data_IF_782526499466
#
_entry.id   IF_782526499466
#
_cell.length_a   1.000
_cell.length_b   1.000
_cell.length_c   1.000
_cell.angle_alpha   90.00
_cell.angle_beta   90.00
_cell.angle_gamma   90.00
#
_symmetry.space_group_name_H-M   'P 1'
#
loop_
_entity.id
_entity.type
_entity.pdbx_description
1 polymer ?
#
# COMPACT_ATOMS: atom_id res chain seq x y z
N UNK A 1 -13.98 6.95 6.58
CA UNK A 1 -12.78 6.21 5.79
C UNK A 1 -12.25 5.21 6.32
N UNK A 2 -11.57 3.76 5.27
CA UNK A 2 -11.24 2.82 6.17
C UNK A 2 -9.45 2.97 5.26
N UNK A 3 -8.52 3.00 6.60
CA UNK A 3 -7.51 2.79 5.36
C UNK A 3 -6.76 1.42 6.34
N UNK A 4 -5.71 0.58 5.46
CA UNK A 4 -5.00 -0.34 5.43
C UNK A 4 -3.64 -0.22 5.44
N UNK A 5 -3.14 -0.74 6.24
CA UNK A 5 -1.49 -0.49 6.11
C UNK A 5 -0.53 -1.66 6.19
N UNK A 6 -0.09 -1.79 4.72
CA UNK A 6 0.26 -3.64 4.50
C UNK A 6 2.01 -3.01 5.04
N UNK A 7 2.45 -4.21 5.64
CA UNK A 7 3.98 -4.31 4.89
C UNK A 7 4.87 -4.32 3.91
N UNK A 8 4.02 -5.25 3.26
CA UNK A 8 4.08 -5.38 1.56
C UNK A 8 3.20 -4.95 0.46
N UNK A 9 3.80 -5.04 -0.40
CA UNK A 9 2.46 -4.20 -1.81
C UNK A 9 2.35 -5.29 -2.35
N UNK A 10 2.80 -6.47 -2.23
CA UNK A 10 2.15 -7.94 -2.83
C UNK A 10 0.57 -8.02 -1.39
N UNK A 11 0.72 -8.10 -0.70
CA UNK A 11 -0.29 -7.75 0.58
C UNK A 11 -1.33 -7.29 0.09
N UNK A 12 -1.11 -5.82 -0.27
CA UNK A 12 -2.19 -4.61 -0.26
C UNK A 12 -2.53 -4.79 -1.95
N UNK A 13 -2.15 -5.93 -2.49
CA UNK A 13 -2.90 -5.96 -4.00
C UNK A 13 -3.59 -7.30 -3.57
N UNK A 14 -3.46 -7.83 -2.64
CA UNK A 14 -4.90 -9.18 -2.24
C UNK A 14 -5.54 -8.64 -1.77
N UNK A 15 -5.77 -7.39 -0.74
CA UNK A 15 -6.84 -6.96 0.37
C UNK A 15 -7.44 -6.18 -0.77
N UNK A 16 -6.70 -5.80 -1.98
CA UNK A 16 -7.42 -4.56 -3.04
C UNK A 16 -8.35 -5.42 -3.87
N UNK A 17 -8.04 -6.53 -3.73
CA UNK A 17 -8.84 -7.68 -4.89
C UNK A 17 -10.12 -8.05 -4.11
N UNK A 18 -9.69 -8.44 -3.15
CA UNK A 18 -10.55 -8.93 -2.06
C UNK A 18 -11.72 -7.62 -1.85
N UNK A 19 -11.23 -6.39 -1.57
CA UNK A 19 -12.06 -5.13 -1.18
C UNK A 19 -12.53 -4.54 -2.74
N UNK A 20 -12.34 -4.82 -3.87
CA UNK A 20 -13.14 -5.04 -5.02
C UNK A 20 -12.47 -3.29 -5.52
N UNK A 21 -11.11 -2.73 -4.86
CA UNK A 21 -10.74 -1.89 -5.37
C UNK A 21 -9.57 -1.94 -6.51
N UNK A 22 -9.36 -0.74 -7.06
CA UNK A 22 -8.76 -1.14 -8.54
C UNK A 22 -8.23 0.09 -9.07
N UNK A 23 -8.20 1.10 -7.92
CA UNK A 23 -7.58 2.34 -8.05
C UNK A 23 -6.34 2.35 -7.38
N UNK A 24 -5.11 2.17 -8.45
CA UNK A 24 -3.81 2.23 -7.88
C UNK A 24 -3.00 3.67 -8.14
N UNK A 25 -2.42 3.96 -6.96
CA UNK A 25 -1.36 5.33 -7.59
C UNK A 25 -0.30 4.90 -7.28
N UNK A 26 0.44 6.09 -7.01
CA UNK A 26 2.14 6.00 -6.29
C UNK A 26 2.14 5.72 -5.07
N UNK A 27 2.21 4.47 -4.31
CA UNK A 27 2.41 4.14 -3.24
C UNK A 27 1.18 3.86 -2.26
N UNK A 28 -0.13 3.63 -2.80
CA UNK A 28 -1.33 3.20 -2.54
C UNK A 28 -2.68 2.63 -3.39
N UNK A 29 -3.01 2.08 -2.78
CA UNK A 29 -4.43 1.62 -3.60
C UNK A 29 -5.69 2.18 -2.76
N UNK A 30 -6.70 3.28 -3.78
CA UNK A 30 -7.74 3.67 -3.22
C UNK A 30 -8.81 3.12 -3.96
N UNK A 31 -10.20 3.09 -2.98
CA UNK A 31 -11.41 3.05 -3.96
C UNK A 31 -12.45 3.32 -2.85
N UNK A 32 -13.51 4.22 -3.35
CA UNK A 32 -14.78 4.91 -2.78
C UNK A 32 -13.96 5.63 -1.85
N UNK A 33 -14.08 4.47 -0.68
CA UNK A 33 -14.12 5.05 0.81
C UNK A 33 -12.63 4.16 2.09
N UNK A 34 -12.61 3.49 0.67
CA UNK A 34 -11.21 3.07 1.08
C UNK A 34 -9.77 2.86 0.82
N UNK A 35 -8.57 3.17 1.46
CA UNK A 35 -7.19 3.24 1.13
C UNK A 35 -6.23 2.06 1.90
N UNK A 36 -5.92 1.59 0.68
CA UNK A 36 -4.64 0.21 1.11
C UNK A 36 -3.27 1.48 0.89
N UNK A 37 -2.11 1.08 1.88
CA UNK A 37 -0.67 1.95 1.27
C UNK A 37 -0.25 0.83 2.24
N UNK A 38 1.40 0.72 1.92
CA UNK A 38 2.05 -0.16 2.05
C UNK A 38 3.52 0.96 2.65
N UNK A 39 3.71 0.24 3.06
CA UNK A 39 5.27 0.27 4.14
C UNK A 39 6.43 -0.36 2.96
N UNK A 40 6.90 0.06 2.10
CA UNK A 40 7.71 -0.48 1.24
C UNK A 40 8.88 -0.12 2.07
N UNK A 41 9.39 -1.53 2.81
CA UNK A 41 11.00 -1.28 3.45
C UNK A 41 11.35 -0.30 3.04
N UNK A 42 11.80 1.20 3.23
CA UNK A 42 12.81 2.23 3.01
C UNK A 42 13.82 1.60 2.81
N UNK A 43 14.78 1.57 1.57
CA UNK A 43 16.03 1.02 1.69
C UNK A 43 16.52 1.55 1.76
N UNK A 44 16.67 2.16 3.19
CA UNK A 44 18.11 3.17 3.40
C UNK A 44 19.09 2.51 3.07
N UNK A 45 19.81 2.86 2.06
CA UNK A 45 20.88 2.65 1.79
C UNK A 45 21.82 3.78 2.41
N UNK A 46 22.43 2.59 3.51
CA UNK A 46 23.16 3.35 4.38
C UNK A 46 23.56 4.96 4.71
N UNK A 47 23.13 6.23 5.09
CA UNK A 47 23.39 7.12 4.75
C UNK A 47 25.50 6.99 5.72
N UNK A 48 26.09 6.57 4.28
CA UNK A 48 27.58 6.57 5.14
C UNK A 48 28.15 7.86 5.73
N UNK A 49 28.70 7.37 6.55
CA UNK A 49 29.44 8.72 7.38
C UNK A 49 30.03 9.35 6.77
#
# INVERSE_FOLDING_TARGET
MQLFLCEKPSQAKDIARVLGISKREQGFISGGNIVVTWAGRPFTRNCQP
#
